data_IF_066567921328
#
_entry.id   IF_066567921328
#
_cell.length_a   1.000
_cell.length_b   1.000
_cell.length_c   1.000
_cell.angle_alpha   90.00
_cell.angle_beta   90.00
_cell.angle_gamma   90.00
#
_symmetry.space_group_name_H-M   'P 1'
#
loop_
_entity.id
_entity.type
_entity.pdbx_description
1 polymer ?
#
# COMPACT_ATOMS: atom_id res chain seq x y z
N UNK A 1 -7.31 -13.42 -1.79
CA UNK A 1 -6.75 -14.21 -2.24
C UNK A 1 -5.83 -15.50 -0.78
N UNK A 2 -6.42 -15.39 0.60
CA UNK A 2 -5.81 -15.88 1.95
C UNK A 2 -5.68 -17.54 1.52
N UNK A 3 -4.64 -17.65 1.33
CA UNK A 3 -3.84 -18.76 1.51
C UNK A 3 -3.21 -19.09 2.78
N UNK A 4 -2.02 -17.96 3.29
CA UNK A 4 -0.97 -18.04 4.13
C UNK A 4 -1.03 -17.23 5.35
N UNK A 5 -2.16 -15.97 5.14
CA UNK A 5 -2.03 -15.28 6.25
C UNK A 5 -2.03 -15.42 7.55
N UNK A 6 -1.51 -14.63 8.55
CA UNK A 6 -1.69 -14.98 10.25
C UNK A 6 -3.03 -14.09 10.63
N UNK A 7 -3.91 -14.28 10.82
CA UNK A 7 -5.16 -13.57 11.69
C UNK A 7 -4.38 -12.95 12.99
N UNK A 8 -4.62 -12.03 12.84
CA UNK A 8 -3.80 -10.95 14.04
C UNK A 8 -4.76 -10.50 15.30
N UNK A 9 -6.11 -11.34 15.23
CA UNK A 9 -6.70 -11.05 16.22
C UNK A 9 -7.44 -9.56 16.69
N UNK A 10 -7.36 -9.15 15.52
CA UNK A 10 -7.98 -7.37 15.35
C UNK A 10 -9.21 -7.53 15.76
N UNK A 11 -10.13 -7.18 16.83
CA UNK A 11 -11.42 -6.69 16.82
C UNK A 11 -11.72 -4.86 17.23
N UNK A 12 -12.51 -4.72 16.58
CA UNK A 12 -13.63 -3.68 16.86
C UNK A 12 -14.93 -3.34 16.69
N UNK A 13 -15.98 -2.66 18.02
CA UNK A 13 -16.63 -2.58 16.65
C UNK A 13 -17.60 -1.15 17.10
N UNK A 14 -16.66 -0.54 16.72
CA UNK A 14 -16.66 0.68 16.17
C UNK A 14 -16.76 2.23 16.82
N UNK A 15 -17.07 3.38 16.80
CA UNK A 15 -17.62 4.52 17.67
C UNK A 15 -16.69 4.27 19.27
N UNK A 16 -15.66 3.95 18.69
CA UNK A 16 -14.45 4.10 19.56
C UNK A 16 -14.89 3.21 20.62
N UNK A 17 -15.57 2.42 20.79
CA UNK A 17 -16.25 0.74 21.74
C UNK A 17 -15.61 -0.16 21.15
N UNK A 18 -14.92 -1.08 22.34
CA UNK A 18 -14.41 -2.39 22.33
C UNK A 18 -13.27 -2.46 22.17
N UNK A 19 -12.38 -1.36 22.32
CA UNK A 19 -11.04 -1.15 21.60
C UNK A 19 -9.84 -1.78 21.78
N UNK A 20 -9.99 -2.49 23.10
CA UNK A 20 -9.04 -3.23 23.77
C UNK A 20 -8.10 -3.87 22.72
N UNK A 21 -8.81 -4.49 21.83
CA UNK A 21 -7.72 -5.32 20.43
C UNK A 21 -8.13 -4.78 19.16
N UNK A 22 -8.34 -3.21 19.12
CA UNK A 22 -8.40 -2.46 17.91
C UNK A 22 -7.05 -1.79 17.30
N UNK A 23 -5.91 -2.48 18.01
CA UNK A 23 -4.27 -2.08 17.58
C UNK A 23 -3.58 -3.88 17.95
N UNK A 24 -2.62 -4.18 16.96
CA UNK A 24 -1.62 -5.24 17.06
C UNK A 24 -0.79 -4.77 16.46
N UNK A 25 0.96 -5.40 17.06
CA UNK A 25 1.98 -5.37 16.11
C UNK A 25 2.47 -6.37 15.55
N UNK A 26 3.57 -5.79 14.46
CA UNK A 26 4.38 -6.29 13.46
C UNK A 26 5.56 -5.73 13.65
N UNK A 27 6.37 -6.76 13.94
CA UNK A 27 8.07 -6.67 14.10
C UNK A 27 8.15 -7.49 12.52
N UNK A 28 8.99 -6.13 11.97
CA UNK A 28 9.24 -6.26 10.98
C UNK A 28 10.34 -6.92 10.40
N UNK A 29 10.47 -8.08 9.27
CA UNK A 29 11.75 -8.76 9.01
C UNK A 29 12.73 -7.96 8.49
N UNK A 30 12.48 -6.93 8.36
CA UNK A 30 13.72 -5.65 7.34
C UNK A 30 13.73 -4.59 7.82
N UNK A 31 14.59 -3.41 8.19
CA UNK A 31 14.56 -2.25 8.60
C UNK A 31 13.87 -1.15 7.55
N UNK A 32 12.60 -1.12 7.57
CA UNK A 32 11.94 -0.09 6.67
C UNK A 32 12.21 1.11 6.87
N UNK A 33 12.28 1.89 5.39
CA UNK A 33 12.71 3.18 5.69
C UNK A 33 11.55 4.35 5.09
N UNK A 34 11.06 5.02 5.83
CA UNK A 34 9.82 5.38 5.60
C UNK A 34 10.06 7.22 6.34
N UNK A 35 10.03 8.27 5.17
CA UNK A 35 10.70 9.86 5.90
C UNK A 35 11.85 10.32 5.75
N UNK A 36 12.67 8.66 5.61
CA UNK A 36 14.12 9.14 5.96
C UNK A 36 14.65 8.71 7.09
N UNK A 37 13.37 7.95 7.96
CA UNK A 37 13.77 6.87 9.17
C UNK A 37 13.35 5.75 9.24
N UNK A 38 14.28 4.90 9.95
CA UNK A 38 14.34 3.55 10.02
C UNK A 38 13.48 3.19 11.03
N UNK A 39 12.24 1.76 10.48
CA UNK A 39 11.91 1.16 11.61
C UNK A 39 11.71 -0.42 11.56
N UNK A 40 11.73 -0.99 12.95
CA UNK A 40 11.77 -2.74 12.53
C UNK A 40 10.33 -3.16 13.23
N UNK A 41 9.31 -2.08 13.54
CA UNK A 41 8.32 -2.46 14.03
C UNK A 41 7.27 -1.70 13.29
N UNK A 42 5.63 -2.14 13.13
CA UNK A 42 4.63 -1.29 12.72
C UNK A 42 3.74 -1.80 13.50
N UNK A 43 2.79 -0.68 13.79
CA UNK A 43 1.49 -0.42 14.63
C UNK A 43 0.34 -0.84 13.57
N UNK A 44 -0.93 -2.08 13.92
CA UNK A 44 -1.67 -2.23 12.88
C UNK A 44 -3.28 -2.09 13.29
N UNK A 45 -4.06 -0.81 12.97
CA UNK A 45 -5.26 -0.63 13.85
C UNK A 45 -6.29 -1.01 12.69
N UNK A 46 -7.66 -1.39 13.71
CA UNK A 46 -8.71 -2.13 12.66
C UNK A 46 -9.38 -0.79 11.74
N UNK A 47 -9.08 0.60 11.83
CA UNK A 47 -9.42 1.65 11.24
C UNK A 47 -8.98 2.14 10.42
N UNK A 48 -7.88 0.74 9.47
CA UNK A 48 -7.55 0.67 7.83
C UNK A 48 -6.24 1.61 7.63
N UNK A 49 -5.41 2.01 9.20
CA UNK A 49 -4.09 3.00 8.56
C UNK A 49 -3.39 2.16 9.49
N UNK A 50 -1.90 2.15 9.47
CA UNK A 50 -0.82 1.58 10.32
C UNK A 50 -0.13 2.70 10.36
N UNK A 51 0.94 2.53 11.80
CA UNK A 51 1.91 3.80 12.41
C UNK A 51 3.36 2.67 12.30
N UNK A 52 4.24 3.67 11.72
CA UNK A 52 5.70 2.62 11.80
C UNK A 52 5.90 3.27 13.42
N UNK A 53 6.63 1.90 14.21
CA UNK A 53 7.05 2.12 15.69
C UNK A 53 5.79 1.53 16.39
N UNK A 54 5.93 1.76 17.53
CA UNK A 54 5.01 1.39 18.46
C UNK A 54 3.77 2.58 18.78
N UNK A 55 2.66 2.27 18.17
CA UNK A 55 1.39 3.43 18.93
C UNK A 55 0.41 2.32 19.30
N UNK A 56 -0.14 2.93 20.16
CA UNK A 56 -1.39 2.38 21.64
C UNK A 56 -2.45 3.26 21.03
N UNK A 57 -2.33 4.17 20.26
CA UNK A 57 -3.54 4.67 19.51
C UNK A 57 -4.95 4.06 19.09
N UNK A 58 -5.68 4.21 18.91
CA UNK A 58 -7.10 3.69 18.47
C UNK A 58 -7.67 4.67 17.77
N UNK A 59 -7.17 5.48 17.07
CA UNK A 59 -7.48 6.90 16.03
C UNK A 59 -8.66 6.10 15.42
N UNK A 60 -10.11 6.07 15.61
CA UNK A 60 -11.09 6.06 14.71
C UNK A 60 -12.02 7.30 13.78
N UNK A 61 -11.75 8.61 14.00
CA UNK A 61 -11.82 9.21 13.66
C UNK A 61 -11.05 10.02 12.80
N UNK A 62 -11.12 10.40 11.32
CA UNK A 62 -10.21 10.31 10.86
C UNK A 62 -9.72 11.83 10.14
N UNK A 63 -8.62 12.41 9.79
CA UNK A 63 -8.32 13.57 9.72
C UNK A 63 -8.08 14.05 8.40
N UNK A 64 -7.27 15.30 7.69
CA UNK A 64 -6.85 15.45 6.58
C UNK A 64 -5.58 14.85 6.87
N UNK A 65 -4.71 14.60 5.95
CA UNK A 65 -3.27 14.11 6.20
C UNK A 65 -2.15 15.33 5.38
N UNK A 66 -1.31 15.82 5.95
CA UNK A 66 -0.66 15.98 7.31
C UNK A 66 -1.02 16.44 8.27
N UNK A 67 -1.62 15.77 9.43
CA UNK A 67 -2.24 16.98 10.34
C UNK A 67 -2.35 16.01 11.81
N UNK A 68 -2.73 16.53 12.86
CA UNK A 68 -2.34 16.07 14.09
C UNK A 68 -3.44 15.22 14.77
N UNK A 69 -4.22 14.44 13.76
CA UNK A 69 -5.59 13.85 14.04
C UNK A 69 -5.44 12.16 14.41
N UNK A 70 -4.04 11.65 13.78
CA UNK A 70 -4.07 10.22 13.99
C UNK A 70 -2.37 10.01 14.27
N UNK A 71 -2.06 9.02 14.63
CA UNK A 71 -0.69 8.63 15.19
C UNK A 71 0.68 9.04 14.21
N UNK A 72 1.20 9.55 14.05
CA UNK A 72 2.59 9.97 13.06
C UNK A 72 3.89 9.07 13.16
N UNK A 73 4.43 8.51 12.57
CA UNK A 73 4.53 8.62 10.73
C UNK A 73 3.08 7.24 10.98
N UNK A 74 2.34 7.53 9.72
CA UNK A 74 1.29 7.08 9.44
C UNK A 74 0.95 6.76 8.03
N UNK A 75 0.28 5.30 7.66
CA UNK A 75 -0.20 5.57 6.12
C UNK A 75 -1.60 4.89 6.61
N UNK A 76 -2.11 5.98 5.92
CA UNK A 76 -3.87 5.25 5.62
C UNK A 76 -4.51 4.92 4.69
N UNK A 77 -4.45 3.44 4.32
CA UNK A 77 -5.45 2.82 3.47
C UNK A 77 -7.06 3.27 3.44
N UNK A 78 -7.18 2.99 3.91
CA UNK A 78 -9.03 3.45 4.53
C UNK A 78 -8.74 3.54 5.61
N UNK A 79 -8.76 4.72 6.11
CA UNK A 79 -8.61 5.43 7.78
C UNK A 79 -10.10 6.22 8.05
N UNK A 80 -11.04 5.31 8.32
CA UNK A 80 -12.08 5.85 8.91
C UNK A 80 -12.64 4.85 10.22
N UNK A 81 -13.67 5.22 10.61
CA UNK A 81 -14.51 4.38 11.48
C UNK A 81 -15.29 2.96 11.39
N UNK A 82 -14.00 2.02 11.44
CA UNK A 82 -14.29 0.16 10.72
C UNK A 82 -14.41 -0.58 11.88
N UNK A 83 -15.25 -1.28 11.79
CA UNK A 83 -15.70 -2.42 12.35
C UNK A 83 -15.35 -3.35 11.90
N UNK A 84 -15.47 -4.51 13.09
CA UNK A 84 -15.31 -6.18 12.52
C UNK A 84 -16.72 -6.87 12.90
N UNK A 85 -16.90 -7.78 12.03
CA UNK A 85 -18.02 -8.65 12.30
C UNK A 85 -17.44 -9.61 12.07
N UNK A 86 -18.25 -11.08 12.26
CA UNK A 86 -17.78 -12.45 11.88
C UNK A 86 -17.21 -12.93 10.41
N UNK A 87 -16.94 -12.29 9.72
CA UNK A 87 -16.63 -12.47 8.52
C UNK A 87 -15.18 -11.66 8.32
N UNK A 88 -15.25 -10.47 9.10
CA UNK A 88 -13.92 -9.34 9.12
C UNK A 88 -12.64 -10.22 9.85
N UNK A 89 -11.81 -9.92 9.23
CA UNK A 89 -10.47 -10.09 9.75
C UNK A 89 -9.31 -9.15 9.51
N UNK A 90 -8.15 -9.43 10.03
CA UNK A 90 -6.60 -8.60 9.16
C UNK A 90 -6.09 -9.60 9.39
N UNK A 91 -5.52 -9.71 8.60
CA UNK A 91 -3.89 -11.02 8.37
C UNK A 91 -2.80 -10.00 8.13
N UNK A 92 -2.16 -10.74 8.44
CA UNK A 92 -0.57 -10.54 8.16
C UNK A 92 0.25 -11.73 7.59
N UNK A 93 0.49 -11.50 6.02
CA UNK A 93 1.82 -12.24 5.71
C UNK A 93 3.20 -11.73 5.57
N UNK A 94 3.99 -12.16 5.93
CA UNK A 94 5.53 -11.77 6.47
C UNK A 94 6.40 -13.03 5.27
N UNK A 95 7.82 -12.34 4.39
CA UNK A 95 8.27 -12.62 3.76
C UNK A 95 10.06 -11.76 4.02
N UNK A 96 10.75 -12.51 3.40
CA UNK A 96 12.26 -11.45 3.97
C UNK A 96 12.00 -10.15 2.93
N UNK A 97 11.08 -10.42 2.17
CA UNK A 97 11.24 -8.94 1.07
C UNK A 97 10.10 -8.09 1.02
N UNK A 98 8.52 -8.90 1.30
CA UNK A 98 7.82 -8.06 1.77
C UNK A 98 6.83 -8.09 3.27
N UNK A 99 6.11 -7.65 3.58
CA UNK A 99 4.92 -7.58 4.21
C UNK A 99 3.65 -7.37 4.22
N UNK A 100 2.43 -7.74 4.13
CA UNK A 100 1.52 -7.42 3.40
C UNK A 100 0.41 -7.70 4.80
N UNK A 101 -0.30 -6.38 5.10
CA UNK A 101 -1.41 -6.37 6.00
C UNK A 101 -2.96 -6.06 4.96
N UNK A 102 -3.46 -7.26 5.25
CA UNK A 102 -4.96 -7.04 4.69
C UNK A 102 -6.08 -7.27 5.54
N UNK A 103 -6.60 -6.49 5.60
CA UNK A 103 -8.53 -5.69 5.70
C UNK A 103 -9.10 -6.76 4.90
N UNK A 104 -9.59 -7.45 5.49
CA UNK A 104 -10.48 -8.49 4.77
C UNK A 104 -12.30 -8.09 5.50
N UNK A 105 -12.96 -8.07 4.96
CA UNK A 105 -14.52 -7.81 4.83
C UNK A 105 -14.98 -6.76 5.91
N UNK A 106 -14.00 -5.58 6.34
CA UNK A 106 -14.19 -4.86 7.40
C UNK A 106 -15.84 -4.06 6.66
N UNK A 107 -16.50 -3.43 7.85
CA UNK A 107 -17.54 -2.86 7.74
C UNK A 107 -17.09 -1.06 8.30
N UNK A 108 -17.71 -0.43 7.68
CA UNK A 108 -17.83 1.02 8.05
C UNK A 108 -18.97 1.08 9.00
N UNK A 109 -18.64 1.94 10.13
CA UNK A 109 -19.83 2.00 11.49
C UNK A 109 -20.82 2.74 11.34
N UNK A 110 -20.86 3.26 10.56
CA UNK A 110 -22.56 4.39 9.78
C UNK A 110 -23.04 3.83 8.83
N UNK A 111 -22.66 2.97 7.72
CA UNK A 111 -23.91 2.65 7.14
C UNK A 111 -23.36 1.03 6.66
N UNK A 112 -22.41 0.58 7.10
CA UNK A 112 -22.03 -1.15 7.02
C UNK A 112 -21.43 -1.50 5.62
N UNK A 113 -21.13 -0.52 4.95
CA UNK A 113 -20.87 -0.56 3.78
C UNK A 113 -19.14 -2.09 3.50
N UNK A 114 -19.14 -2.62 2.85
CA UNK A 114 -17.72 -3.62 2.86
C UNK A 114 -16.32 -2.98 2.16
N UNK A 115 -15.43 -3.17 2.98
CA UNK A 115 -14.40 -2.80 2.68
C UNK A 115 -13.02 -3.85 2.72
N UNK A 116 -12.34 -4.24 1.83
CA UNK A 116 -11.30 -5.32 1.57
C UNK A 116 -10.33 -4.89 0.92
N UNK A 117 -8.83 -4.00 1.80
CA UNK A 117 -7.84 -3.75 1.20
C UNK A 117 -6.11 -4.53 1.70
N UNK A 118 -5.68 -3.60 1.29
CA UNK A 118 -3.79 -4.34 1.57
C UNK A 118 -3.02 -3.20 1.81
N UNK A 119 -2.31 -3.18 2.70
CA UNK A 119 -0.30 -2.67 2.81
C UNK A 119 -0.15 -3.37 2.38
N UNK A 120 0.96 -2.90 1.76
CA UNK A 120 2.41 -3.79 1.10
C UNK A 120 3.54 -3.49 1.26
N UNK A 121 4.58 -3.65 2.02
CA UNK A 121 5.84 -2.88 2.43
C UNK A 121 6.61 -3.67 2.43
N UNK A 122 7.33 -3.17 1.21
CA UNK A 122 8.07 -3.92 0.55
C UNK A 122 9.81 -3.23 0.46
N UNK A 123 10.72 -4.19 0.92
CA UNK A 123 12.27 -4.35 1.34
C UNK A 123 13.14 -3.65 -0.26
N UNK A 124 12.47 -2.63 -0.11
CA UNK A 124 13.06 -2.31 -1.59
C UNK A 124 14.64 -1.53 -1.34
N UNK A 125 15.67 -2.48 -1.98
CA UNK A 125 17.09 -2.48 -1.73
C UNK A 125 17.21 -1.60 -3.07
N UNK A 126 16.68 -0.32 -2.41
CA UNK A 126 17.59 1.35 -3.56
C UNK A 126 18.30 1.89 -2.29
N UNK A 127 19.70 2.29 -3.51
CA UNK A 127 20.20 2.74 -2.77
C UNK A 127 20.22 4.32 -2.09
N UNK A 128 19.28 5.05 -2.43
CA UNK A 128 18.82 6.28 -2.58
C UNK A 128 17.50 5.97 -2.16
N UNK A 129 16.36 7.11 -0.94
CA UNK A 129 15.05 6.75 -0.93
C UNK A 129 14.44 5.99 0.49
N UNK A 130 13.22 5.96 0.49
CA UNK A 130 12.78 5.28 1.18
C UNK A 130 11.95 4.23 0.70
N UNK A 131 11.49 3.16 1.93
CA UNK A 131 11.31 2.42 1.25
C UNK A 131 9.83 2.06 0.43
N UNK A 132 9.28 1.36 -0.49
CA UNK A 132 8.58 1.45 -1.33
C UNK A 132 7.06 0.75 -0.60
N UNK A 133 5.85 1.56 -1.09
CA UNK A 133 4.58 1.06 -0.55
C UNK A 133 3.39 0.90 -1.30
N UNK A 134 2.69 -0.38 -1.14
CA UNK A 134 1.64 -0.11 -2.47
C UNK A 134 0.30 -0.62 -1.53
N UNK A 135 -0.44 0.52 -1.49
CA UNK A 135 -1.91 0.49 -1.52
C UNK A 135 -3.04 0.01 -2.53
N UNK A 136 -3.59 -1.14 -1.99
CA UNK A 136 -4.10 -1.83 -3.14
C UNK A 136 -5.98 -2.25 -2.78
N UNK A 137 -6.48 -2.40 -3.38
CA UNK A 137 -8.27 -2.21 -3.21
C UNK A 137 -8.92 -3.43 -3.69
N UNK A 138 -9.76 -4.48 -2.91
CA UNK A 138 -10.22 -5.25 -3.99
C UNK A 138 -11.87 -4.58 -3.67
N UNK A 139 -12.69 -4.06 -2.59
CA UNK A 139 -13.97 -2.91 -2.54
C UNK A 139 -13.18 -2.38 -1.87
N UNK A 140 -13.64 -1.21 -2.59
CA UNK A 140 -13.82 0.58 -1.67
C UNK A 140 -15.09 0.79 -2.34
N UNK A 141 -15.40 0.87 -1.12
CA UNK A 141 -16.65 1.61 -0.73
C UNK A 141 -16.66 2.73 0.11
N UNK A 142 -16.56 3.96 -0.45
CA UNK A 142 -16.04 5.43 0.11
C UNK A 142 -17.33 6.00 0.46
N UNK A 143 -18.35 5.47 1.57
CA UNK A 143 -19.93 5.95 1.80
C UNK A 143 -20.04 6.33 2.15
N UNK A 144 -21.10 7.66 3.13
CA UNK A 144 -21.57 7.82 4.29
C UNK A 144 -22.99 8.15 4.45
N UNK A 145 -23.38 7.78 5.22
CA UNK A 145 -24.82 7.88 5.44
C UNK A 145 -25.39 9.59 5.84
N UNK A 146 -24.52 10.14 6.17
CA UNK A 146 -24.66 11.82 5.70
C UNK A 146 -24.78 12.28 7.24
N UNK A 147 -24.64 11.28 8.13
CA UNK A 147 -24.62 11.79 9.77
C UNK A 147 -23.91 12.21 10.47
N UNK A 148 -22.82 12.34 9.94
CA UNK A 148 -21.26 13.05 10.44
C UNK A 148 -21.07 14.35 9.58
N UNK A 149 -20.44 15.16 10.38
CA UNK A 149 -19.47 16.35 10.22
C UNK A 149 -18.24 15.49 8.78
N UNK A 150 -17.97 16.48 7.50
CA UNK A 150 -17.47 16.29 6.24
C UNK A 150 -15.95 16.33 6.92
N UNK A 151 -15.70 16.87 8.37
CA UNK A 151 -14.01 16.64 8.68
C UNK A 151 -13.62 15.82 9.35
N UNK A 152 -14.58 14.61 9.80
CA UNK A 152 -14.23 13.54 10.26
C UNK A 152 -14.99 13.02 10.22
N UNK A 153 -14.90 11.09 9.55
CA UNK A 153 -15.72 10.57 10.03
C UNK A 153 -16.70 10.51 9.35
N UNK A 154 -16.61 10.64 7.99
CA UNK A 154 -17.41 11.03 6.98
C UNK A 154 -17.34 10.20 6.19
N UNK A 155 -16.28 10.51 4.92
CA UNK A 155 -15.50 9.41 4.52
C UNK A 155 -14.17 9.14 4.67
N UNK A 156 -13.50 8.02 4.03
CA UNK A 156 -12.41 7.62 4.36
C UNK A 156 -11.44 8.85 4.30
N UNK A 157 -9.73 8.51 5.02
CA UNK A 157 -8.52 9.62 4.45
C UNK A 157 -8.23 8.29 3.73
N UNK A 158 -7.37 8.44 2.75
CA UNK A 158 -6.17 7.50 2.27
C UNK A 158 -5.12 8.67 2.15
N UNK A 159 -3.79 8.34 2.73
CA UNK A 159 -2.99 8.85 2.21
C UNK A 159 -1.60 8.67 3.38
N UNK A 160 -0.41 9.46 3.63
CA UNK A 160 0.67 9.20 4.05
C UNK A 160 1.23 10.29 4.39
N UNK A 161 1.73 10.22 6.14
CA UNK A 161 2.47 11.52 6.86
C UNK A 161 3.64 11.06 7.26
N UNK A 162 4.78 12.00 7.66
CA UNK A 162 5.69 11.50 8.32
C UNK A 162 5.57 11.94 9.98
N UNK A 163 6.86 11.26 10.70
CA UNK A 163 6.80 11.22 12.11
C UNK A 163 6.43 12.39 12.98
N UNK A 164 6.82 13.81 12.04
CA UNK A 164 6.38 14.70 13.09
C UNK A 164 5.07 15.10 12.77
N UNK A 165 4.09 14.75 11.56
CA UNK A 165 2.72 15.15 11.06
C UNK A 165 2.47 16.05 10.38
N UNK A 166 3.41 17.34 9.94
CA UNK A 166 3.66 17.82 8.89
C UNK A 166 4.24 18.13 7.58
N UNK A 167 4.37 16.53 7.68
CA UNK A 167 4.86 16.12 5.80
C UNK A 167 4.04 15.11 5.71
N UNK A 168 3.26 14.92 4.14
CA UNK A 168 2.76 14.37 4.11
C UNK A 168 2.20 14.26 2.44
N UNK A 169 1.47 13.39 2.11
CA UNK A 169 0.59 13.17 0.56
C UNK A 169 -1.01 12.68 1.04
N UNK A 170 -1.76 13.87 0.83
CA UNK A 170 -3.56 13.29 0.81
C UNK A 170 -4.00 12.64 -0.43
N UNK A 171 -4.26 11.71 -0.65
CA UNK A 171 -4.33 10.75 -1.75
C UNK A 171 -6.00 11.53 -2.13
N UNK A 172 -6.83 11.10 -1.12
CA UNK A 172 -8.38 11.51 -0.58
C UNK A 172 -8.64 12.02 0.85
N UNK A 173 -9.68 12.82 0.70
CA UNK A 173 -9.95 13.25 2.54
C UNK A 173 -11.36 13.63 1.73
N UNK A 174 -12.37 13.41 2.80
CA UNK A 174 -13.61 13.92 2.48
C UNK A 174 -14.33 13.50 0.77
N UNK A 175 -14.23 12.53 0.36
CA UNK A 175 -14.43 12.30 -1.03
C UNK A 175 -13.78 13.12 -1.87
N UNK A 176 -13.06 14.07 -1.45
CA UNK A 176 -12.53 14.73 -2.47
C UNK A 176 -10.77 14.27 -2.77
N UNK A 177 -10.41 14.39 -3.80
CA UNK A 177 -9.60 13.96 -5.02
C UNK A 177 -8.63 15.08 -5.76
N UNK A 178 -7.10 15.37 -5.29
CA UNK A 178 -6.44 16.67 -6.28
C UNK A 178 -6.71 16.14 -7.77
N UNK A 179 -6.46 17.33 -8.48
CA UNK A 179 -7.11 16.93 -9.98
C UNK A 179 -6.10 15.75 -10.47
N UNK A 180 -4.99 15.76 -10.08
CA UNK A 180 -4.20 14.68 -10.91
C UNK A 180 -4.23 13.33 -10.65
N UNK A 181 -5.26 13.08 -9.38
CA UNK A 181 -5.23 11.94 -8.48
C UNK A 181 -6.76 11.36 -9.59
N UNK A 182 -6.62 10.05 -9.95
CA UNK A 182 -7.84 9.06 -10.06
C UNK A 182 -8.55 8.83 -8.88
N UNK A 183 -9.90 8.90 -9.08
CA UNK A 183 -10.88 8.55 -7.95
C UNK A 183 -10.47 7.07 -7.89
N UNK A 184 -10.49 6.71 -6.55
CA UNK A 184 -10.27 5.07 -5.97
C UNK A 184 -11.56 4.19 -6.10
N UNK A 185 -11.25 2.97 -6.64
CA UNK A 185 -12.58 2.01 -6.83
C UNK A 185 -12.11 0.53 -6.63
N UNK A 186 -12.59 -0.46 -6.73
CA UNK A 186 -12.90 -1.77 -6.41
C UNK A 186 -11.42 -2.57 -7.79
N UNK A 187 -11.06 -3.02 -6.74
CA UNK A 187 -9.50 -3.31 -8.22
C UNK A 187 -8.70 -2.02 -8.10
N UNK A 188 -8.37 -1.22 -7.87
CA UNK A 188 -7.59 -0.37 -8.11
C UNK A 188 -6.18 -0.48 -6.50
N UNK A 189 -5.42 0.72 -7.05
CA UNK A 189 -3.71 0.26 -6.01
C UNK A 189 -3.62 2.24 -6.02
N UNK A 190 -2.44 2.24 -5.29
CA UNK A 190 -1.60 3.35 -5.46
C UNK A 190 -0.77 2.47 -4.70
N UNK A 191 0.81 3.01 -5.69
CA UNK A 191 2.31 2.88 -5.76
C UNK A 191 2.67 4.15 -4.83
N UNK A 192 3.32 3.89 -4.05
CA UNK A 192 3.84 5.09 -3.30
C UNK A 192 5.95 4.70 -3.35
N UNK A 193 6.83 5.79 -4.29
CA UNK A 193 8.10 5.53 -4.54
C UNK A 193 8.74 6.72 -4.35
N UNK A 194 9.88 7.18 -3.73
CA UNK A 194 10.74 8.37 -3.60
C UNK A 194 11.78 8.46 -5.10
N UNK A 195 11.48 6.79 -5.81
CA UNK A 195 12.08 7.07 -7.24
C UNK A 195 11.74 8.03 -7.70
N UNK A 196 12.65 8.87 -8.59
CA UNK A 196 12.19 9.47 -9.88
C UNK A 196 11.67 8.45 -10.91
N UNK A 197 10.39 8.90 -11.14
CA UNK A 197 9.15 7.89 -11.45
C UNK A 197 8.66 8.84 -12.85
N UNK A 198 9.93 9.54 -13.71
CA UNK A 198 9.40 11.07 -14.48
C UNK A 198 8.71 10.06 -16.01
N UNK A 199 9.43 8.98 -16.20
CA UNK A 199 9.03 8.42 -17.01
C UNK A 199 9.24 6.71 -16.85
N UNK A 200 8.37 5.91 -16.62
CA UNK A 200 8.72 4.36 -16.37
C UNK A 200 8.93 4.05 -18.39
N UNK A 201 9.82 3.85 -18.68
CA UNK A 201 10.36 3.41 -20.16
C UNK A 201 10.31 2.37 -19.91
N UNK A 202 9.28 1.83 -20.88
CA UNK A 202 9.12 0.34 -21.38
C UNK A 202 10.50 0.11 -21.96
N UNK A 203 11.07 -1.24 -21.11
CA UNK A 203 12.13 -2.08 -21.19
C UNK A 203 13.29 -1.28 -20.28
N UNK A 204 13.05 -0.08 -19.72
CA UNK A 204 13.72 0.28 -18.42
C UNK A 204 13.52 -0.49 -16.93
N UNK A 205 14.05 -2.10 -17.46
CA UNK A 205 13.78 -2.36 -16.11
C UNK A 205 14.46 -2.75 -14.51
N UNK A 206 15.72 -1.83 -14.55
CA UNK A 206 16.86 -1.44 -13.97
C UNK A 206 16.34 -0.06 -13.38
N UNK A 207 15.50 1.10 -14.18
CA UNK A 207 15.40 2.37 -14.24
C UNK A 207 16.52 3.33 -13.18
N UNK A 208 17.50 2.72 -14.81
CA UNK A 208 18.92 3.78 -15.31
C UNK A 208 19.20 4.66 -16.02
N UNK A 209 17.89 4.84 -16.85
CA UNK A 209 16.90 6.21 -17.78
C UNK A 209 18.05 5.56 -19.34
N UNK A 210 18.13 4.27 -18.74
CA UNK A 210 18.71 3.57 -20.42
C UNK A 210 18.40 2.14 -20.68
N UNK A 211 17.77 1.97 -21.41
CA UNK A 211 17.11 0.37 -22.21
C UNK A 211 18.19 0.18 -22.79
N UNK A 212 18.97 -0.86 -22.34
CA UNK A 212 20.29 -1.56 -22.71
C UNK A 212 19.95 -2.89 -22.22
N UNK A 213 20.95 -3.86 -22.43
CA UNK A 213 21.25 -5.05 -22.09
C UNK A 213 21.36 -5.68 -21.06
N UNK A 214 21.31 -4.82 -19.76
CA UNK A 214 21.06 -5.19 -18.18
C UNK A 214 19.72 -5.32 -17.98
N UNK A 215 19.09 -5.02 -18.81
CA UNK A 215 17.50 -4.84 -18.68
C UNK A 215 17.01 -6.30 -19.22
N UNK A 216 17.50 -6.74 -20.51
CA UNK A 216 17.31 -7.93 -20.82
C UNK A 216 17.37 -9.29 -20.23
N UNK A 217 18.62 -9.05 -19.44
CA UNK A 217 19.26 -9.72 -18.13
C UNK A 217 18.32 -10.11 -16.97
N UNK A 218 18.13 -8.62 -16.23
CA UNK A 218 16.67 -8.64 -15.58
C UNK A 218 15.27 -9.59 -15.78
N UNK A 219 14.82 -9.46 -16.93
CA UNK A 219 14.15 -9.72 -17.68
C UNK A 219 13.83 -11.21 -18.18
N UNK A 220 15.19 -11.80 -18.14
CA UNK A 220 15.33 -13.00 -18.38
C UNK A 220 15.39 -13.85 -16.97
N UNK A 221 15.94 -12.70 -15.93
CA UNK A 221 16.39 -12.85 -14.73
C UNK A 221 15.17 -13.81 -13.71
N UNK A 222 14.00 -12.99 -14.17
CA UNK A 222 12.65 -12.89 -13.82
C UNK A 222 11.58 -14.46 -14.22
N UNK A 223 11.79 -14.45 -15.70
CA UNK A 223 11.35 -15.51 -15.96
C UNK A 223 11.72 -16.95 -16.23
N UNK A 224 13.08 -17.04 -15.45
CA UNK A 224 13.79 -17.94 -14.80
C UNK A 224 13.13 -18.46 -13.45
N UNK A 225 13.41 -17.18 -12.82
CA UNK A 225 12.99 -17.38 -11.29
C UNK A 225 11.61 -18.56 -11.32
N UNK A 226 10.74 -17.96 -12.03
CA UNK A 226 9.25 -18.48 -12.12
C UNK A 226 8.96 -18.01 -10.65
N UNK A 227 7.36 -18.83 -10.19
CA UNK A 227 6.34 -18.30 -9.30
C UNK A 227 6.97 -18.29 -7.68
N UNK A 228 8.69 -18.36 -7.89
CA UNK A 228 9.14 -18.10 -6.26
C UNK A 228 9.18 -17.22 -5.64
N UNK A 229 9.25 -16.38 -6.13
CA UNK A 229 9.25 -14.60 -5.55
C UNK A 229 9.43 -13.53 -6.61
N UNK A 230 8.99 -12.75 -7.04
CA UNK A 230 9.62 -11.15 -8.32
C UNK A 230 10.49 -10.76 -7.74
N UNK A 231 11.72 -11.64 -8.66
CA UNK A 231 12.62 -10.23 -8.00
C UNK A 231 12.96 -9.15 -8.91
N UNK A 232 11.88 -8.44 -9.44
CA UNK A 232 11.36 -7.29 -9.77
C UNK A 232 10.66 -6.50 -9.15
N UNK A 233 10.51 -5.76 -8.50
CA UNK A 233 9.84 -4.36 -8.37
C UNK A 233 8.64 -4.27 -8.90
N UNK A 234 7.53 -3.83 -8.21
CA UNK A 234 6.31 -3.43 -8.97
C UNK A 234 6.61 -2.16 -10.56
N UNK A 235 7.62 -1.85 -10.11
CA UNK A 235 8.39 -0.62 -11.39
C UNK A 235 8.75 -1.32 -12.72
N UNK A 236 9.50 -1.92 -11.75
CA UNK A 236 10.63 -3.07 -13.18
C UNK A 236 9.32 -4.39 -13.21
N UNK A 237 8.87 -4.86 -12.85
CA UNK A 237 7.46 -5.61 -13.24
C UNK A 237 6.86 -4.83 -14.35
N UNK A 238 6.11 -3.71 -14.17
CA UNK A 238 5.58 -3.07 -15.29
C UNK A 238 6.67 -2.37 -15.99
N UNK A 239 7.76 -2.07 -16.11
CA UNK A 239 9.07 -1.94 -17.34
C UNK A 239 9.43 -3.14 -18.10
N UNK A 240 9.28 -4.31 -17.48
CA UNK A 240 9.44 -5.27 -18.38
C UNK A 240 8.23 -6.32 -19.13
N UNK A 241 7.35 -6.07 -18.72
CA UNK A 241 6.19 -6.39 -19.11
C UNK A 241 5.60 -5.35 -21.01
N UNK A 242 6.59 -5.30 -21.82
CA UNK A 242 6.40 -4.11 -22.44
C UNK A 242 5.24 -4.10 -23.35
N UNK A 243 4.41 -5.05 -23.90
CA UNK A 243 4.14 -5.72 -24.68
C UNK A 243 2.65 -5.19 -24.41
N UNK A 244 2.44 -5.44 -22.84
CA UNK A 244 1.05 -5.13 -21.87
C UNK A 244 0.05 -5.92 -21.76
N UNK A 245 0.84 -7.26 -21.67
CA UNK A 245 -0.20 -8.62 -21.80
C UNK A 245 -0.37 -9.48 -20.36
N UNK A 246 0.30 -8.46 -19.61
CA UNK A 246 0.20 -8.74 -17.90
C UNK A 246 1.06 -10.19 -17.54
N UNK A 247 1.92 -10.69 -18.56
CA UNK A 247 3.00 -11.90 -18.26
C UNK A 247 4.38 -11.25 -18.59
N UNK A 248 5.57 -11.19 -18.02
CA UNK A 248 6.57 -11.22 -18.12
C UNK A 248 6.78 -12.47 -18.87
N UNK A 249 7.12 -12.29 -20.01
CA UNK A 249 8.06 -13.77 -20.48
C UNK A 249 9.12 -13.50 -22.07
N UNK A 250 9.20 -14.66 -22.63
CA UNK A 250 10.51 -14.38 -23.69
C UNK A 250 10.32 -12.97 -24.72
N UNK A 251 8.62 -13.15 -24.70
CA UNK A 251 8.85 -11.87 -25.89
C UNK A 251 9.05 -10.38 -25.50
N UNK A 252 8.86 -10.53 -24.50
CA UNK A 252 9.35 -9.01 -23.80
C UNK A 252 10.85 -8.64 -23.52
N UNK A 253 11.54 -9.76 -23.58
CA UNK A 253 12.58 -9.55 -23.85
C UNK A 253 13.40 -9.57 -25.03
N UNK A 254 12.64 -10.44 -26.00
CA UNK A 254 12.93 -9.93 -27.11
C UNK A 254 12.32 -8.66 -27.95
N UNK A 255 11.59 -7.89 -27.57
CA UNK A 255 10.97 -6.60 -27.62
C UNK A 255 12.26 -5.77 -27.25
N UNK A 256 12.76 -6.01 -25.85
CA UNK A 256 13.72 -4.87 -25.53
C UNK A 256 15.04 -5.45 -26.36
N UNK A 257 15.14 -6.24 -26.77
CA UNK A 257 16.64 -6.59 -27.66
C UNK A 257 16.11 -5.99 -29.08
N UNK A 258 15.31 -5.46 -29.13
CA UNK A 258 14.77 -4.89 -30.96
C UNK A 258 14.99 -3.41 -30.39
N UNK A 259 14.11 -2.83 -29.08
CA UNK A 259 14.56 -1.52 -29.11
C UNK A 259 16.20 -1.07 -29.24
N UNK A 260 16.63 -1.90 -28.24
CA UNK A 260 18.64 -1.82 -28.28
C UNK A 260 19.32 -1.83 -29.65
N UNK A 261 18.77 -2.17 -30.61
CA UNK A 261 19.11 -2.91 -32.12
C UNK A 261 18.65 -1.67 -32.91
N UNK A 262 17.40 -0.89 -32.65
CA UNK A 262 16.79 0.24 -33.43
C UNK A 262 16.78 -0.88 -34.88
N UNK A 263 15.83 -1.79 -34.58
CA UNK A 263 14.98 -2.58 -35.43
C UNK A 263 13.26 -2.46 -35.36
#
# INVERSE_FOLDING_TARGET
QGGNGIDMGISDSGNGNGISNSTKYIDLPFEFTFYGEDYDEVSVNANGWISFGHSQMESFRNYPLPGPGGPSPMVAAFWDDLKTNTSSKVFKYITSDYVVIEWLNMKTYEDNSNQTFQIILYNTMTPTGDDEIKIQYKEFNNTTNGSYPTYHGCYSTVGIENHMGDIGLEYTFDDNYPITASPLQDESAIFITTRNTTVITAGDVNQDEEVNIQDVVLIISEILNGDNNDLLDPVGQFAADVDNNEVINILDAIIVINMILDF
#
